data_IF_655391433078
#
_entry.id   IF_655391433078
#
_cell.length_a   1.000
_cell.length_b   1.000
_cell.length_c   1.000
_cell.angle_alpha   90.00
_cell.angle_beta   90.00
_cell.angle_gamma   90.00
#
_symmetry.space_group_name_H-M   'P 1'
#
loop_
_entity.id
_entity.type
_entity.pdbx_description
1 polymer ?
#
# COMPACT_ATOMS: atom_id res chain seq x y z
N UNK A 1 20.46 -4.11 11.70
CA UNK A 1 20.90 -5.38 11.51
C UNK A 1 20.32 -6.30 10.32
N UNK A 2 18.92 -5.59 9.87
CA UNK A 2 17.66 -5.94 8.92
C UNK A 2 18.80 -5.79 7.26
N UNK A 3 18.88 -6.81 6.18
CA UNK A 3 19.41 -6.36 4.55
C UNK A 3 18.29 -5.18 4.63
N UNK A 4 19.30 -4.42 4.06
CA UNK A 4 18.73 -3.23 3.37
C UNK A 4 18.92 -2.99 1.64
N UNK A 5 17.60 -3.18 1.11
CA UNK A 5 18.39 -2.43 -0.24
C UNK A 5 17.90 -1.16 -0.93
N UNK A 6 18.25 -0.27 -1.09
CA UNK A 6 17.65 1.31 -1.96
C UNK A 6 18.01 1.43 -3.16
N UNK A 7 16.46 1.68 -3.90
CA UNK A 7 16.32 1.54 -5.27
C UNK A 7 15.51 3.28 -5.31
N UNK A 8 16.74 3.79 -5.58
CA UNK A 8 16.45 5.43 -6.38
C UNK A 8 15.82 5.62 -7.43
N UNK A 9 14.26 6.44 -7.73
CA UNK A 9 14.02 6.09 -9.11
C UNK A 9 14.95 6.72 -10.63
N UNK A 10 15.62 7.69 -10.04
CA UNK A 10 17.06 8.12 -11.09
C UNK A 10 17.91 7.68 -10.89
N UNK A 11 18.40 6.10 -10.38
CA UNK A 11 19.08 5.00 -10.50
C UNK A 11 19.14 3.90 -12.15
N UNK A 12 18.09 3.84 -12.70
CA UNK A 12 17.67 3.34 -13.25
C UNK A 12 17.19 3.80 -14.56
N UNK A 13 16.96 3.49 -15.68
CA UNK A 13 16.64 3.78 -17.02
C UNK A 13 15.21 4.11 -17.17
N UNK A 14 14.53 2.98 -16.65
CA UNK A 14 12.76 2.90 -16.38
C UNK A 14 12.76 2.92 -15.28
N UNK A 15 10.96 3.06 -15.36
CA UNK A 15 10.76 2.16 -13.82
C UNK A 15 10.72 0.46 -13.51
N UNK A 16 10.13 0.10 -15.30
CA UNK A 16 10.46 -1.20 -15.15
C UNK A 16 11.58 -1.91 -14.83
N UNK A 17 12.69 -1.21 -15.57
CA UNK A 17 13.73 -1.92 -14.81
C UNK A 17 14.40 -1.39 -13.33
N UNK A 18 13.54 -0.97 -12.65
CA UNK A 18 14.13 -0.28 -11.19
C UNK A 18 12.83 -1.47 -10.75
N UNK A 19 11.68 -1.69 -11.11
CA UNK A 19 11.11 -2.87 -10.56
C UNK A 19 11.45 -4.07 -10.45
N UNK A 20 12.32 -4.17 -11.96
CA UNK A 20 12.29 -5.50 -11.95
C UNK A 20 14.09 -5.77 -11.22
N UNK A 21 14.56 -4.83 -10.59
CA UNK A 21 15.64 -4.99 -9.74
C UNK A 21 15.37 -5.24 -8.43
N UNK A 22 14.61 -4.31 -8.25
CA UNK A 22 13.68 -4.90 -6.64
C UNK A 22 13.19 -6.09 -6.82
N UNK A 23 12.76 -6.83 -7.27
CA UNK A 23 11.95 -8.11 -7.74
C UNK A 23 13.07 -9.00 -7.58
N UNK A 24 14.67 -8.66 -8.19
CA UNK A 24 15.59 -10.07 -8.36
C UNK A 24 16.53 -9.83 -7.37
N UNK A 25 16.57 -8.66 -6.21
CA UNK A 25 16.91 -8.35 -4.89
C UNK A 25 16.24 -9.09 -4.15
N UNK A 26 14.47 -9.19 -3.73
CA UNK A 26 14.58 -10.22 -2.97
C UNK A 26 13.90 -11.49 -3.32
N UNK A 27 14.33 -12.08 -4.92
CA UNK A 27 14.02 -12.90 -5.22
C UNK A 27 15.73 -13.90 -4.34
N UNK A 28 16.66 -13.22 -4.61
CA UNK A 28 18.10 -13.51 -4.50
C UNK A 28 18.05 -14.12 -2.92
N UNK A 29 17.19 -13.44 -1.92
CA UNK A 29 17.08 -13.85 -0.73
C UNK A 29 15.81 -14.99 0.03
N UNK A 30 15.11 -14.93 -1.51
CA UNK A 30 14.03 -16.09 -1.43
C UNK A 30 13.09 -15.30 -0.65
N UNK A 31 12.41 -14.49 -0.53
CA UNK A 31 11.23 -14.25 0.08
C UNK A 31 10.04 -14.74 -0.23
N UNK A 32 9.28 -14.78 0.74
CA UNK A 32 7.93 -15.70 0.53
C UNK A 32 7.28 -15.04 0.57
N UNK A 33 6.81 -13.82 1.06
CA UNK A 33 6.05 -12.67 1.78
C UNK A 33 6.11 -10.92 0.70
N UNK A 34 6.32 -9.97 0.57
CA UNK A 34 6.24 -9.09 0.56
C UNK A 34 5.03 -8.18 0.67
N UNK A 35 5.72 -7.13 2.00
CA UNK A 35 4.54 -6.43 2.94
C UNK A 35 4.91 -5.16 2.44
N UNK A 36 3.84 -4.01 1.70
CA UNK A 36 3.61 -2.84 1.69
C UNK A 36 3.10 -2.11 2.86
N UNK A 37 4.45 -1.51 3.32
CA UNK A 37 4.10 -0.49 4.80
C UNK A 37 4.73 0.62 4.12
N UNK A 38 3.45 1.93 3.68
CA UNK A 38 4.17 2.95 3.49
C UNK A 38 5.01 2.75 1.96
N UNK A 39 4.69 2.00 1.06
CA UNK A 39 5.23 2.25 -0.09
C UNK A 39 4.41 3.00 -1.42
N UNK A 40 5.26 4.17 -1.03
CA UNK A 40 4.01 5.40 -1.79
C UNK A 40 4.03 5.19 -3.46
N UNK A 41 4.58 4.34 -3.94
CA UNK A 41 4.63 4.25 -5.39
C UNK A 41 3.82 2.51 -6.20
N UNK A 42 2.94 2.95 -6.61
CA UNK A 42 2.57 1.70 -7.76
C UNK A 42 3.81 0.66 -8.18
N UNK A 43 3.41 -0.45 -7.45
CA UNK A 43 4.33 -1.46 -8.19
C UNK A 43 4.04 -2.23 -9.82
N UNK A 44 4.88 -2.07 -11.00
CA UNK A 44 4.58 -2.66 -12.22
C UNK A 44 4.24 -3.88 -11.87
N UNK A 45 3.92 -3.93 -13.49
CA UNK A 45 3.23 -5.66 -13.66
C UNK A 45 4.81 -6.51 -13.49
N UNK A 46 5.71 -6.15 -14.12
CA UNK A 46 7.19 -6.88 -14.08
C UNK A 46 7.40 -7.48 -12.07
N UNK A 47 6.97 -6.41 -11.68
CA UNK A 47 7.14 -6.79 -9.81
C UNK A 47 5.81 -7.61 -9.62
N UNK A 48 4.70 -7.21 -9.80
CA UNK A 48 3.33 -8.29 -9.08
C UNK A 48 3.32 -9.89 -9.70
N UNK A 49 3.53 -9.71 -10.97
CA UNK A 49 3.60 -10.87 -11.92
C UNK A 49 4.54 -11.98 -10.66
N UNK A 50 5.47 -11.35 -10.29
CA UNK A 50 6.77 -12.34 -9.63
C UNK A 50 6.11 -13.01 -8.37
N UNK A 51 5.81 -11.91 -7.61
CA UNK A 51 5.01 -12.22 -6.53
C UNK A 51 3.61 -12.40 -6.33
N UNK A 52 3.13 -12.88 -7.68
CA UNK A 52 1.31 -12.93 -7.56
C UNK A 52 0.74 -13.66 -6.50
N UNK A 53 -0.38 -13.40 -5.52
CA UNK A 53 -0.67 -14.13 -4.50
C UNK A 53 0.64 -13.50 -3.18
N UNK A 54 1.44 -12.94 -3.04
CA UNK A 54 2.46 -13.11 -2.01
C UNK A 54 2.55 -11.73 -1.35
N UNK A 55 2.09 -10.86 -2.07
CA UNK A 55 2.30 -9.38 -1.60
C UNK A 55 1.39 -8.52 -0.77
N UNK A 56 1.55 -8.05 -0.36
CA UNK A 56 0.07 -7.41 0.91
C UNK A 56 0.49 -6.71 0.72
N UNK A 57 -0.42 -5.43 1.18
CA UNK A 57 -0.66 -4.05 1.42
C UNK A 57 -1.69 -3.19 2.58
N UNK A 58 -1.33 -2.64 3.57
CA UNK A 58 -2.01 -1.83 4.09
C UNK A 58 -2.44 -0.78 3.69
N UNK A 59 -4.02 -0.46 3.42
CA UNK A 59 -4.31 0.45 3.24
C UNK A 59 -5.50 1.57 3.77
N UNK A 60 -5.10 2.99 3.95
CA UNK A 60 -5.94 3.45 4.88
C UNK A 60 -7.33 4.25 4.75
N UNK A 61 -8.34 3.41 4.27
CA UNK A 61 -9.70 3.07 4.11
C UNK A 61 -10.23 1.36 4.02
N UNK A 62 -11.66 1.66 3.94
CA UNK A 62 -12.50 0.26 4.14
C UNK A 62 -12.45 0.37 2.76
N UNK A 63 -11.43 -0.40 2.11
CA UNK A 63 -11.89 -0.97 0.87
C UNK A 63 -13.41 -1.67 0.42
N UNK A 64 -13.84 -1.51 -0.70
CA UNK A 64 -13.28 -0.48 -2.46
C UNK A 64 -13.54 0.77 -2.18
N UNK A 65 -14.42 1.53 -0.62
CA UNK A 65 -14.26 2.86 -0.69
C UNK A 65 -12.81 3.58 -0.43
N UNK A 66 -12.66 4.92 -1.13
CA UNK A 66 -11.23 5.74 -1.15
C UNK A 66 -10.40 4.92 -1.32
N UNK A 67 -9.99 4.11 -2.58
CA UNK A 67 -9.04 3.59 -3.13
C UNK A 67 -7.75 4.98 -3.61
N UNK A 68 -6.80 4.52 -3.85
CA UNK A 68 -5.46 5.53 -3.95
C UNK A 68 -5.36 6.38 -2.95
N UNK A 69 -3.62 7.09 -3.42
CA UNK A 69 -2.82 8.02 -2.36
C UNK A 69 -3.46 8.74 -1.16
N UNK A 70 -4.85 9.23 -1.54
CA UNK A 70 -5.88 10.37 -0.78
C UNK A 70 -6.74 9.49 0.22
N UNK A 71 -6.90 8.62 0.45
CA UNK A 71 -7.70 7.81 1.10
C UNK A 71 -8.37 8.54 2.08
N UNK A 72 -7.54 9.10 3.05
CA UNK A 72 -7.78 9.89 3.95
C UNK A 72 -8.59 11.27 4.01
N UNK A 73 -8.07 12.10 3.39
CA UNK A 73 -8.49 13.27 2.56
C UNK A 73 -9.68 13.19 2.34
N UNK A 74 -10.01 12.02 1.02
CA UNK A 74 -11.52 12.04 0.34
C UNK A 74 -12.39 11.56 1.30
N UNK A 75 -12.29 10.85 2.19
CA UNK A 75 -13.01 9.95 3.46
C UNK A 75 -13.05 10.96 4.13
N UNK A 76 -12.18 12.20 4.67
CA UNK A 76 -12.77 13.19 5.47
C UNK A 76 -13.42 14.75 4.94
N UNK A 77 -13.48 14.36 3.40
CA UNK A 77 -13.97 15.52 2.86
C UNK A 77 -15.65 14.83 2.42
N UNK A 78 -15.73 13.51 2.31
CA UNK A 78 -17.26 12.74 2.18
C UNK A 78 -17.66 13.01 3.46
N UNK A 79 -16.87 13.22 4.38
CA UNK A 79 -17.76 13.56 5.66
C UNK A 79 -18.35 12.00 6.33
N UNK A 80 -17.21 10.94 5.83
CA UNK A 80 -17.89 9.51 6.48
C UNK A 80 -17.89 10.09 8.42
N UNK A 81 -18.71 8.74 8.68
CA UNK A 81 -19.08 8.37 10.26
C UNK A 81 -18.37 7.63 10.59
N UNK A 82 -17.34 6.99 9.56
CA UNK A 82 -16.54 5.36 10.18
C UNK A 82 -15.47 5.48 9.42
N UNK A 83 -14.09 5.26 9.82
CA UNK A 83 -13.16 5.14 8.66
C UNK A 83 -12.75 3.82 9.18
N UNK A 84 -11.01 3.39 8.67
CA UNK A 84 -10.86 1.98 8.86
C UNK A 84 -9.75 1.69 8.01
N UNK A 85 -8.96 0.77 8.67
CA UNK A 85 -7.48 0.19 7.28
C UNK A 85 -8.16 -1.33 7.07
N UNK A 86 -7.47 -1.75 5.97
CA UNK A 86 -7.78 -2.74 4.86
C UNK A 86 -6.41 -3.13 4.28
N UNK A 87 -6.43 -4.68 5.13
CA UNK A 87 -5.19 -5.27 4.76
C UNK A 87 -5.21 -6.23 3.30
N UNK A 88 -4.77 -6.08 1.97
CA UNK A 88 -5.33 -6.71 0.99
C UNK A 88 -4.25 -7.08 0.20
N UNK A 89 -4.48 -8.50 -0.62
CA UNK A 89 -3.68 -8.70 -1.90
C UNK A 89 -3.16 -7.78 -2.86
N UNK A 90 -2.23 -7.43 -3.05
CA UNK A 90 -1.59 -6.67 -4.42
C UNK A 90 -2.12 -7.68 -5.83
N UNK A 91 -3.09 -6.68 -6.18
CA UNK A 91 -2.76 -7.02 -7.84
C UNK A 91 -2.17 -6.08 -9.14
N UNK A 92 -2.47 -5.88 -10.32
CA UNK A 92 -2.09 -5.12 -11.39
C UNK A 92 -3.28 -3.64 -10.98
N UNK A 93 -3.91 -3.87 -10.57
CA UNK A 93 -4.63 -2.96 -10.30
C UNK A 93 -4.88 -2.14 -9.17
N UNK A 94 -5.10 -1.02 -9.01
CA UNK A 94 -4.60 -0.15 -7.74
C UNK A 94 -5.88 -0.36 -6.50
N UNK A 95 -5.15 -1.14 -5.33
CA UNK A 95 -5.64 -1.36 -4.11
C UNK A 95 -7.37 -2.31 -4.74
N UNK A 96 -7.15 -3.11 -5.52
CA UNK A 96 -8.14 -3.70 -6.38
C UNK A 96 -8.08 -5.66 -5.57
N UNK A 97 -7.44 -5.59 -5.25
CA UNK A 97 -7.39 -6.96 -4.44
C UNK A 97 -7.81 -7.74 -3.56
N UNK A 98 -7.72 -8.75 -3.35
CA UNK A 98 -8.66 -9.52 -2.55
C UNK A 98 -8.02 -9.19 -0.60
N UNK A 99 -9.67 -9.05 -0.42
CA UNK A 99 -9.03 -8.55 1.01
C UNK A 99 -9.34 -9.60 1.85
N UNK A 100 -7.96 -9.43 3.02
CA UNK A 100 -7.64 -10.44 3.96
C UNK A 100 -8.15 -9.81 5.51
N UNK A 101 -8.56 -8.42 5.78
CA UNK A 101 -8.76 -8.34 6.59
C UNK A 101 -9.25 -6.93 6.83
N UNK A 102 -10.05 -6.56 7.60
CA UNK A 102 -10.42 -4.68 7.62
C UNK A 102 -10.70 -4.21 9.12
N UNK A 103 -10.78 -3.42 9.92
CA UNK A 103 -10.48 -2.94 11.05
C UNK A 103 -11.18 -1.62 10.83
N UNK A 104 -12.39 -1.16 11.29
CA UNK A 104 -13.07 -0.27 11.39
C UNK A 104 -13.08 0.79 13.07
N UNK A 105 -12.77 2.19 12.45
CA UNK A 105 -12.82 2.73 14.21
C UNK A 105 -13.59 4.01 13.62
N UNK A 106 -14.43 4.39 14.85
CA UNK A 106 -14.91 6.29 14.60
C UNK A 106 -13.55 7.34 14.07
N UNK A 107 -13.80 8.20 13.29
CA UNK A 107 -12.98 9.59 13.20
C UNK A 107 -13.21 10.41 14.12
N UNK A 108 -11.72 10.36 14.73
CA UNK A 108 -11.48 11.62 16.10
C UNK A 108 -12.53 12.54 15.96
N UNK A 109 -13.76 13.11 16.81
CA UNK A 109 -14.51 13.97 16.84
C UNK A 109 -14.88 15.03 16.19
N UNK A 110 -15.75 15.28 14.85
CA UNK A 110 -16.00 16.33 13.90
C UNK A 110 -14.28 17.39 13.38
N UNK A 111 -13.57 17.23 14.13
CA UNK A 111 -12.36 18.39 14.02
C UNK A 111 -12.10 18.11 12.13
N UNK A 112 -11.89 16.72 12.01
CA UNK A 112 -11.61 16.79 10.23
C UNK A 112 -9.79 16.45 10.55
N UNK A 113 -9.82 16.13 11.67
CA UNK A 113 -8.15 16.66 11.52
C UNK A 113 -7.41 15.70 11.33
N UNK A 114 -7.06 15.65 10.07
CA UNK A 114 -5.70 14.32 8.90
C UNK A 114 -4.95 14.39 10.24
N UNK A 115 -4.12 14.83 11.14
CA UNK A 115 -3.16 14.39 11.26
C UNK A 115 -3.15 13.56 12.99
N UNK A 116 -4.79 13.71 13.54
CA UNK A 116 -5.17 13.06 14.50
C UNK A 116 -6.25 11.22 13.84
N UNK A 117 -6.48 11.61 12.80
CA UNK A 117 -6.74 10.34 12.24
C UNK A 117 -5.71 10.07 11.46
N UNK A 118 -4.19 10.41 10.77
CA UNK A 118 -3.51 9.52 10.78
C UNK A 118 -3.01 8.68 12.08
N UNK A 119 -2.79 9.04 13.09
CA UNK A 119 -1.98 8.61 14.44
C UNK A 119 -3.43 7.66 14.66
N UNK A 120 -4.35 7.51 14.45
CA UNK A 120 -4.87 6.35 14.54
C UNK A 120 -4.78 4.88 13.73
N UNK A 121 -4.83 5.47 12.56
CA UNK A 121 -4.49 4.19 11.66
C UNK A 121 -3.16 3.84 11.96
#
# INVERSE_FOLDING_TARGET
GIATGVFPAGGYGSREERDAALADWLAERRVDLVVLAGFMEVLGPVFVRRFAGRIVNVHPSLLPAFPGVHAIDEALAHGVRLMGVTVHFVDERVDSGPIITQEAFDPVPYSRDIAAVEKRI
#
